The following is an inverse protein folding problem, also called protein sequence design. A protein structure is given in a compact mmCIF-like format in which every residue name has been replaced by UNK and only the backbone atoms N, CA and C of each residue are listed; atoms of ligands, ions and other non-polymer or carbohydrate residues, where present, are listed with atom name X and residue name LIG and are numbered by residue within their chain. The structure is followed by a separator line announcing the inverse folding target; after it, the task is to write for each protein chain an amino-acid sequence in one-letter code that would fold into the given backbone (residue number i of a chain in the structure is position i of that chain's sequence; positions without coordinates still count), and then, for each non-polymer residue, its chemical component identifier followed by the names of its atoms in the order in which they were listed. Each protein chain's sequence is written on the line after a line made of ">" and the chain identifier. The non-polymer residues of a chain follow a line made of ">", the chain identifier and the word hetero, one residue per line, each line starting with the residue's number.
data_IF_341384644904
#
_entry.id   IF_341384644904
#
_cell.length_a   1.000
_cell.length_b   1.000
_cell.length_c   1.000
_cell.angle_alpha   90.00
_cell.angle_beta   90.00
_cell.angle_gamma   90.00
#
_symmetry.space_group_name_H-M   'P 1'
#
loop_
_entity.id
_entity.type
_entity.pdbx_description
1 polymer ?
#
# COMPACT_ATOMS: atom_id res chain seq x y z
N UNK A 1 -9.51 -3.28 12.99
CA UNK A 1 -8.01 -4.38 12.85
C UNK A 1 -7.21 -3.16 11.65
N UNK A 2 -6.15 -2.90 11.99
CA UNK A 2 -5.23 -2.40 11.07
C UNK A 2 -4.12 -3.37 10.74
N UNK A 3 -3.86 -3.88 9.74
CA UNK A 3 -2.97 -4.87 9.29
C UNK A 3 -1.46 -4.16 9.23
N UNK A 4 -1.62 -3.04 8.88
CA UNK A 4 -0.52 -1.62 8.92
C UNK A 4 0.38 -1.36 9.97
N UNK A 5 0.15 -1.44 11.02
CA UNK A 5 0.47 -1.14 12.47
C UNK A 5 2.02 -2.06 12.51
N UNK A 6 1.94 -3.01 12.29
CA UNK A 6 3.12 -3.36 11.89
C UNK A 6 3.67 -4.10 11.20
N UNK A 7 4.74 -5.07 10.96
CA UNK A 7 5.54 -5.73 9.42
C UNK A 7 6.75 -4.64 8.76
N UNK A 8 7.88 -5.38 8.29
CA UNK A 8 8.39 -4.95 7.28
C UNK A 8 7.62 -4.11 6.04
N UNK A 9 8.21 -3.20 5.80
CA UNK A 9 7.92 -2.69 4.11
C UNK A 9 7.77 -3.48 3.16
N UNK A 10 8.64 -4.48 2.86
CA UNK A 10 8.27 -6.09 1.68
C UNK A 10 7.28 -6.14 2.16
N UNK A 11 7.01 -7.19 3.74
CA UNK A 11 5.84 -7.50 3.76
C UNK A 11 4.21 -7.20 3.48
N UNK A 12 4.48 -6.10 3.53
CA UNK A 12 3.31 -4.80 3.87
C UNK A 12 3.23 -4.72 1.85
N UNK A 13 4.01 -4.76 1.62
CA UNK A 13 4.05 -4.48 -0.03
C UNK A 13 3.46 -5.77 -0.67
N UNK A 14 4.28 -6.96 -0.07
CA UNK A 14 3.89 -8.51 -0.51
C UNK A 14 1.95 -8.16 -0.64
N UNK A 15 1.61 -8.26 0.47
CA UNK A 15 -0.21 -7.99 1.18
C UNK A 15 -0.77 -7.59 -0.21
N UNK A 16 0.00 -5.97 -0.13
CA UNK A 16 -0.85 -5.17 -0.99
C UNK A 16 -0.76 -6.13 -2.39
N UNK A 17 0.22 -5.71 -3.21
CA UNK A 17 0.79 -6.80 -4.32
C UNK A 17 -0.35 -8.30 -4.50
N UNK A 18 -0.30 -8.67 -3.58
CA UNK A 18 -1.46 -9.99 -3.70
C UNK A 18 -2.95 -9.71 -3.63
N UNK A 19 -3.27 -8.21 -3.71
CA UNK A 19 -4.51 -7.69 -3.51
C UNK A 19 -4.65 -7.82 -5.32
N UNK A 20 -3.36 -7.19 -6.31
CA UNK A 20 -3.93 -6.70 -7.20
C UNK A 20 -4.56 -7.74 -8.02
N UNK A 21 -5.16 -7.30 -9.30
CA UNK A 21 -5.83 -8.08 -10.09
C UNK A 21 -4.59 -9.36 -10.93
N UNK A 22 -4.68 -10.01 -10.91
CA UNK A 22 -4.01 -11.02 -12.25
C UNK A 22 -3.92 -10.10 -13.61
N UNK A 23 -2.52 -10.05 -13.94
CA UNK A 23 -1.91 -9.42 -14.76
C UNK A 23 -1.49 -10.24 -15.96
N UNK A 24 -2.35 -10.29 -17.60
CA UNK A 24 -1.66 -11.15 -18.81
C UNK A 24 -1.37 -10.67 -19.40
N UNK A 25 -0.41 -10.93 -19.86
CA UNK A 25 0.84 -10.56 -21.44
C UNK A 25 0.61 -8.96 -21.40
N UNK A 26 -0.04 -8.29 -22.12
CA UNK A 26 0.70 -6.90 -23.01
C UNK A 26 0.01 -6.07 -21.31
N UNK A 27 -0.53 -6.18 -20.42
CA UNK A 27 -0.73 -5.59 -18.73
C UNK A 27 0.12 -6.02 -18.16
N UNK A 28 1.42 -6.73 -18.15
CA UNK A 28 2.16 -6.83 -16.81
C UNK A 28 3.27 -5.54 -16.40
N UNK A 29 3.78 -5.20 -17.66
CA UNK A 29 4.52 -3.99 -17.57
C UNK A 29 3.88 -2.83 -17.02
N UNK A 30 2.40 -2.77 -16.97
CA UNK A 30 1.80 -1.52 -16.38
C UNK A 30 1.83 -2.65 -14.78
N UNK A 31 1.82 -4.06 -14.87
CA UNK A 31 1.71 -4.21 -13.00
C UNK A 31 2.67 -4.23 -12.85
N UNK A 32 4.19 -4.42 -13.08
CA UNK A 32 5.47 -3.89 -12.20
C UNK A 32 5.73 -2.85 -12.05
N UNK A 33 4.94 -1.85 -13.04
CA UNK A 33 5.35 -0.35 -12.69
C UNK A 33 4.18 0.03 -11.48
N UNK A 34 3.19 -0.53 -11.35
CA UNK A 34 2.46 -0.44 -10.03
C UNK A 34 3.28 -1.07 -9.03
N UNK A 35 3.54 -2.41 -9.20
CA UNK A 35 4.41 -2.81 -8.02
C UNK A 35 5.46 -2.13 -7.74
N UNK A 36 6.21 -1.54 -8.82
CA UNK A 36 7.61 -0.79 -8.00
C UNK A 36 6.85 0.37 -7.54
N UNK A 37 5.87 1.19 -7.93
CA UNK A 37 5.14 2.33 -7.34
C UNK A 37 4.59 2.05 -5.41
N UNK A 38 3.93 0.97 -5.71
CA UNK A 38 3.85 0.48 -4.03
C UNK A 38 4.90 0.40 -3.11
N UNK A 39 5.95 -0.58 -3.61
CA UNK A 39 6.87 -0.88 -3.17
C UNK A 39 7.63 0.49 -2.43
N UNK A 40 8.09 1.96 -3.22
CA UNK A 40 8.40 2.66 -3.32
C UNK A 40 7.68 3.55 -2.00
N UNK A 41 6.14 3.86 -1.96
CA UNK A 41 5.47 4.31 -0.66
C UNK A 41 5.67 3.32 -0.42
N UNK A 42 5.51 2.15 0.14
CA UNK A 42 5.78 1.13 1.28
C UNK A 42 6.48 1.52 2.02
N UNK A 43 7.87 1.32 1.69
CA UNK A 43 9.40 1.94 2.07
C UNK A 43 9.30 2.96 3.14
N UNK A 44 8.50 4.16 2.25
CA UNK A 44 8.91 5.54 2.69
C UNK A 44 7.79 5.72 4.09
N UNK A 45 6.88 4.70 3.55
CA UNK A 45 5.76 5.04 4.87
C UNK A 45 5.67 4.35 5.90
N UNK A 46 6.39 2.95 6.06
CA UNK A 46 7.22 2.13 6.78
C UNK A 46 8.27 2.68 7.68
N UNK A 47 9.30 3.60 7.07
CA UNK A 47 10.33 4.64 7.68
C UNK A 47 9.51 5.66 8.58
N UNK A 48 8.32 6.59 7.75
CA UNK A 48 7.98 7.29 8.83
C UNK A 48 7.00 6.73 9.86
N UNK A 49 6.12 5.43 9.92
CA UNK A 49 5.80 4.91 10.75
C UNK A 49 6.25 4.69 11.75
N UNK A 50 7.60 4.04 11.63
CA UNK A 50 9.11 3.52 12.64
C UNK A 50 9.43 4.44 13.31
N UNK A 51 9.78 5.76 12.56
CA UNK A 51 9.96 7.00 13.84
C UNK A 51 8.94 7.16 14.31
N UNK A 52 7.69 7.00 14.02
CA UNK A 52 6.29 7.74 14.91
C UNK A 52 5.88 8.96 14.22
N UNK A 53 6.20 9.07 12.90
CA UNK A 53 5.51 10.41 12.66
C UNK A 53 4.44 10.48 11.58
N UNK A 54 3.95 9.01 11.63
CA UNK A 54 2.63 8.65 11.29
C UNK A 54 1.90 7.62 11.86
N UNK A 55 0.72 7.46 11.89
CA UNK A 55 0.33 6.37 12.28
C UNK A 55 -0.49 5.50 11.25
N UNK A 56 0.44 4.82 10.27
CA UNK A 56 0.17 3.73 9.00
C UNK A 56 -1.47 3.12 8.90
N UNK A 57 -2.29 3.26 7.76
CA UNK A 57 -3.31 3.21 7.66
C UNK A 57 -3.89 2.29 6.21
N UNK A 58 -4.90 1.94 5.86
CA UNK A 58 -5.15 1.74 4.58
C UNK A 58 -5.24 3.04 4.09
N UNK A 59 -6.01 4.12 4.78
CA UNK A 59 -6.35 5.42 4.18
C UNK A 59 -4.92 6.81 3.76
N UNK A 60 -3.79 6.44 4.67
CA UNK A 60 -2.70 6.70 4.79
C UNK A 60 -2.20 6.62 3.23
N UNK A 61 -2.22 5.01 3.04
CA UNK A 61 -1.28 4.42 1.76
C UNK A 61 -2.32 4.88 -0.02
N UNK A 62 -3.51 4.59 0.61
CA UNK A 62 -4.56 4.92 -0.29
C UNK A 62 -4.32 6.92 -0.82
N UNK A 63 -4.06 7.70 -0.46
CA UNK A 63 -3.82 8.79 -0.21
C UNK A 63 -2.43 9.05 -0.97
N UNK A 64 -1.48 8.28 -0.18
CA UNK A 64 -0.19 8.46 -0.71
C UNK A 64 0.07 8.28 -2.04
N UNK A 65 -0.95 7.56 -2.78
CA UNK A 65 -0.67 7.21 -3.54
C UNK A 65 -1.22 8.27 -5.35
N UNK A 66 -1.62 9.50 -4.50
CA UNK A 66 -2.01 10.43 -5.45
C UNK A 66 -0.90 11.13 -5.85
N UNK A 67 -0.86 11.66 -6.95
CA UNK A 67 0.51 12.15 -7.81
C UNK A 67 1.32 13.09 -6.90
N UNK A 68 0.87 14.02 -6.46
CA UNK A 68 1.21 14.74 -5.62
C UNK A 68 1.60 15.00 -4.43
N UNK A 69 0.99 14.07 -3.79
CA UNK A 69 1.05 13.40 -2.43
C UNK A 69 2.45 12.33 -2.53
N UNK A 70 2.29 11.54 -4.00
CA UNK A 70 3.37 10.32 -3.99
C UNK A 70 5.35 11.04 -3.69
N UNK A 71 4.91 12.44 -5.00
CA UNK A 71 6.27 13.45 -5.13
C UNK A 71 6.35 14.28 -3.77
N UNK A 72 5.43 14.46 -2.95
CA UNK A 72 5.65 15.53 -1.74
C UNK A 72 5.86 14.25 -0.23
N UNK A 73 6.09 12.47 -0.55
CA UNK A 73 6.38 11.70 0.36
C UNK A 73 8.10 11.91 -0.20
N UNK A 74 8.04 11.48 -1.20
CA UNK A 74 9.27 11.39 -2.40
C UNK A 74 10.63 12.52 -1.44
N UNK A 75 10.19 13.63 -1.34
CA UNK A 75 10.62 15.03 -1.19
C UNK A 75 10.98 15.04 0.62
N UNK A 76 10.23 13.74 1.36
CA UNK A 76 9.77 14.32 3.13
C UNK A 76 11.09 13.83 3.64
N UNK A 77 11.67 15.37 3.86
CA UNK A 77 12.54 15.96 4.59
C UNK A 77 13.32 14.56 5.98
N UNK A 78 12.73 13.77 7.00
CA UNK A 78 12.38 12.95 7.47
C UNK A 78 12.64 11.34 7.18
N UNK A 79 12.77 11.29 5.78
CA UNK A 79 12.66 9.84 4.92
C UNK A 79 15.06 9.35 5.38
N UNK A 80 14.84 7.90 5.46
CA UNK A 80 16.36 7.44 5.16
C UNK A 80 16.68 7.90 3.94
N UNK A 81 18.08 7.62 3.67
CA UNK A 81 18.09 7.89 2.11
C UNK A 81 17.72 6.57 1.61
N UNK A 82 17.89 5.37 2.09
CA UNK A 82 17.29 4.47 1.78
C UNK A 82 15.77 4.22 0.88
N UNK A 83 14.88 4.92 1.86
CA UNK A 83 13.79 4.87 2.00
C UNK A 83 13.41 6.01 0.74
N UNK A 84 14.18 6.81 0.92
CA UNK A 84 14.19 7.64 0.06
C UNK A 84 14.58 7.61 -1.67
N UNK A 85 15.36 6.74 -1.71
CA UNK A 85 16.17 6.34 -2.96
C UNK A 85 14.89 5.21 -3.34
N UNK A 86 14.97 4.53 -2.69
CA UNK A 86 13.44 3.66 -3.11
C UNK A 86 12.28 4.04 -3.77
N UNK A 87 11.61 5.30 -3.51
CA UNK A 87 10.07 6.13 -3.33
C UNK A 87 10.87 7.27 -4.96
N UNK A 88 11.91 7.25 -4.98
CA UNK A 88 12.11 8.14 -6.31
C UNK A 88 12.56 7.35 -7.31
N UNK A 89 13.38 6.23 -7.09
CA UNK A 89 13.65 5.38 -8.15
C UNK A 89 12.16 4.73 -8.33
N UNK A 90 10.95 4.63 -7.74
CA UNK A 90 9.49 4.44 -7.84
C UNK A 90 8.99 5.40 -8.74
N UNK A 91 9.02 6.70 -8.75
CA UNK A 91 8.42 8.02 -9.39
C UNK A 91 9.52 7.75 -11.00
N UNK A 92 10.62 7.78 -10.78
CA UNK A 92 11.54 7.48 -12.25
C UNK A 92 10.93 6.28 -13.21
N UNK A 93 10.55 5.38 -12.81
CA UNK A 93 9.78 4.23 -13.57
C UNK A 93 8.66 4.69 -14.16
N UNK A 94 8.25 6.23 -14.00
CA UNK A 94 6.85 6.72 -14.41
C UNK A 94 7.59 8.16 -15.50
N UNK A 95 8.82 8.57 -15.55
CA UNK A 95 9.21 9.38 -15.74
C UNK A 95 9.72 11.10 -15.27
N UNK A 96 9.54 10.40 -13.84
CA UNK A 96 9.44 11.29 -13.04
C UNK A 96 11.05 11.97 -12.94
N UNK A 97 11.53 13.30 -12.84
CA UNK A 97 12.84 13.74 -12.88
C UNK A 97 12.81 14.81 -11.79
N UNK A 98 13.74 13.82 -10.42
CA UNK A 98 14.64 14.62 -9.47
C UNK A 98 15.14 16.02 -9.72
N UNK A 99 14.58 17.07 -8.62
CA UNK A 99 14.84 18.56 -9.11
C UNK A 99 14.46 19.25 -9.77
N UNK A 100 13.25 18.82 -10.04
CA UNK A 100 12.70 19.67 -11.14
C UNK A 100 11.00 19.94 -10.45
N UNK A 101 10.71 20.98 -10.75
CA UNK A 101 9.13 21.42 -9.90
C UNK A 101 8.11 20.64 -10.67
N UNK A 102 6.97 20.46 -9.97
CA UNK A 102 5.87 19.92 -11.00
C UNK A 102 5.50 20.23 -12.35
N UNK A 103 5.58 21.36 -12.02
CA UNK A 103 4.85 22.59 -13.94
C UNK A 103 6.02 22.01 -14.93
N UNK A 104 7.26 21.62 -14.73
CA UNK A 104 8.70 21.44 -15.49
C UNK A 104 8.73 20.06 -15.97
N UNK A 105 7.89 18.97 -15.23
CA UNK A 105 7.99 17.40 -15.52
C UNK A 105 7.62 17.32 -16.90
N UNK A 106 7.77 16.03 -17.53
CA UNK A 106 7.59 15.39 -18.71
C UNK A 106 6.20 15.34 -18.81
N UNK A 107 5.57 16.27 -19.79
CA UNK A 107 3.97 15.38 -19.69
C UNK A 107 3.35 14.24 -19.67
N UNK A 108 4.40 13.62 -20.14
CA UNK A 108 4.08 12.03 -19.88
C UNK A 108 3.92 11.25 -18.41
N UNK A 109 5.22 11.91 -17.57
CA UNK A 109 4.99 11.46 -16.36
C UNK A 109 3.54 11.22 -15.31
N UNK A 110 2.51 12.30 -15.44
CA UNK A 110 1.35 12.40 -15.00
C UNK A 110 0.35 10.94 -15.57
N UNK A 111 0.87 10.68 -16.81
CA UNK A 111 -0.02 10.15 -17.44
C UNK A 111 0.36 7.89 -17.02
N UNK A 112 1.89 8.23 -17.72
CA UNK A 112 2.42 6.84 -16.79
C UNK A 112 1.89 6.69 -15.45
N UNK A 113 2.65 7.84 -14.48
CA UNK A 113 1.79 7.64 -13.11
C UNK A 113 0.24 7.06 -13.03
N UNK A 114 -0.56 7.98 -13.82
CA UNK A 114 -1.85 7.33 -13.59
C UNK A 114 -2.06 5.72 -13.80
N UNK A 115 -1.39 5.56 -15.14
CA UNK A 115 -2.08 4.36 -15.21
C UNK A 115 -0.89 3.23 -14.28
N UNK A 116 -0.05 3.32 -13.48
CA UNK A 116 0.06 2.73 -12.04
C UNK A 116 -0.27 2.69 -11.30
N UNK A 117 -0.75 3.82 -10.69
CA UNK A 117 -2.19 3.72 -10.12
C UNK A 117 -3.32 3.27 -10.10
N UNK A 118 -3.66 3.18 -11.23
CA UNK A 118 -4.96 2.74 -11.46
C UNK A 118 -4.82 1.02 -10.99
N UNK A 119 -3.92 0.57 -11.20
CA UNK A 119 -3.97 -1.11 -10.55
C UNK A 119 -4.04 -1.07 -9.31
N UNK A 120 -4.05 -0.43 -8.30
CA UNK A 120 -3.87 -0.53 -6.77
C UNK A 120 -5.70 0.24 -7.02
N UNK A 121 -6.03 0.97 -7.37
CA UNK A 121 -7.36 2.04 -7.12
C UNK A 121 -8.44 1.07 -6.81
N UNK A 122 -8.79 0.06 -7.29
CA UNK A 122 -10.10 -0.89 -6.76
C UNK A 122 -10.08 -1.41 -5.57
N UNK A 123 -8.31 -2.22 -5.78
CA UNK A 123 -8.17 -2.97 -4.02
C UNK A 123 -7.85 -2.08 -2.74
N UNK A 124 -7.88 -1.01 -3.18
CA UNK A 124 -7.46 0.27 -2.04
C UNK A 124 -9.06 0.52 -1.59
N UNK A 125 -9.80 1.06 -2.73
CA UNK A 125 -11.14 1.55 -2.34
C UNK A 125 -12.00 0.10 -2.02
N UNK A 126 -11.93 -1.09 -2.31
CA UNK A 126 -12.56 -1.93 -1.74
C UNK A 126 -12.15 -1.70 0.04
N UNK A 127 -10.51 -2.00 0.07
CA UNK A 127 -10.53 -1.91 1.75
C UNK A 127 -10.73 -0.61 2.55
N UNK A 128 -10.77 0.71 1.81
CA UNK A 128 -10.87 1.86 2.49
C UNK A 128 -12.76 2.70 2.67
N UNK A 129 -13.50 2.08 1.49
CA UNK A 129 -14.87 2.20 1.48
C UNK A 129 -16.01 1.26 1.80
N UNK A 130 -15.90 -0.44 1.18
CA UNK A 130 -15.80 -1.45 1.72
C UNK A 130 -16.02 -2.38 3.25
N UNK A 131 -14.73 -2.41 3.24
CA UNK A 131 -13.92 -3.16 5.07
C UNK A 131 -13.79 -1.72 5.60
N UNK A 132 -14.13 -0.80 5.78
CA UNK A 132 -13.75 0.50 6.54
C UNK A 132 -13.68 0.04 7.61
N UNK A 133 -15.08 -0.84 8.60
CA UNK A 133 -15.55 -0.64 9.54
C UNK A 133 -14.16 -2.05 10.14
N UNK A 134 -13.81 -2.81 8.91
CA UNK A 134 -12.67 -3.69 9.84
C UNK A 134 -11.33 -3.31 9.52
N UNK A 135 -11.07 -3.09 8.31
CA UNK A 135 -9.40 -2.25 8.67
C UNK A 135 -8.91 -0.98 8.08
N UNK A 136 -9.94 -0.22 7.96
CA UNK A 136 -9.90 1.06 8.50
C UNK A 136 -9.64 1.87 9.38
N UNK A 137 -9.54 1.43 10.65
CA UNK A 137 -9.25 1.35 12.34
C UNK A 137 -7.70 2.69 11.96
N UNK A 138 -7.51 3.15 12.52
CA UNK A 138 -5.88 3.58 12.89
C UNK A 138 -5.52 2.87 13.98
N UNK A 139 -6.42 2.52 15.08
CA UNK A 139 -5.89 1.88 16.13
C UNK A 139 -6.84 1.02 16.16
N UNK A 140 -6.40 -0.15 15.39
CA UNK A 140 -7.22 -1.60 15.89
C UNK A 140 -7.66 -2.30 17.12
N UNK A 141 -8.85 -2.46 17.04
CA UNK A 141 -9.31 -3.03 18.32
C UNK A 141 -8.54 -4.72 18.87
N UNK A 142 -8.06 -5.17 17.64
CA UNK A 142 -7.38 -6.76 17.99
C UNK A 142 -5.77 -6.38 17.80
N UNK A 143 -5.04 -6.66 18.73
CA UNK A 143 -3.65 -6.50 19.05
C UNK A 143 -3.12 -7.91 18.84
N UNK A 144 -2.56 -8.34 16.96
CA UNK A 144 -2.26 -10.10 17.00
C UNK A 144 -1.15 -10.20 17.49
N UNK A 145 -0.49 -9.64 17.79
CA UNK A 145 0.65 -9.33 19.13
C UNK A 145 0.49 -10.10 19.98
N UNK A 146 -0.16 -9.27 20.80
CA UNK A 146 -0.60 -9.90 22.08
C UNK A 146 -1.49 -11.13 22.02
N UNK A 147 -2.54 -11.53 20.79
CA UNK A 147 -3.02 -12.37 20.36
C UNK A 147 -2.50 -13.62 20.54
N UNK A 148 -1.02 -13.80 19.99
CA UNK A 148 -0.18 -14.89 19.60
C UNK A 148 0.90 -14.86 20.73
N UNK A 149 1.19 -13.42 21.60
CA UNK A 149 2.17 -13.84 22.77
C UNK A 149 1.34 -14.33 24.22
N UNK A 150 0.01 -14.31 23.97
CA UNK A 150 -1.05 -14.55 25.21
C UNK A 150 -1.06 -16.04 24.60
N UNK A 151 -1.24 -16.68 23.41
CA UNK A 151 -1.87 -18.10 23.12
C UNK A 151 -3.23 -17.94 22.76
N UNK A 152 -3.79 -16.79 22.38
CA UNK A 152 -5.42 -16.38 21.90
C UNK A 152 -5.89 -17.57 20.74
N UNK A 153 -6.76 -17.98 20.68
CA UNK A 153 -7.89 -18.22 19.79
C UNK A 153 -7.87 -17.64 19.15
N UNK A 154 -7.71 -17.08 17.44
CA UNK A 154 -8.31 -16.23 16.63
C UNK A 154 -9.37 -17.10 15.57
N UNK A 155 -10.54 -16.32 15.83
CA UNK A 155 -11.58 -16.90 14.40
C UNK A 155 -11.94 -15.85 13.72
N UNK A 156 -11.60 -16.16 12.44
CA UNK A 156 -11.75 -15.04 11.54
C UNK A 156 -13.45 -15.24 10.54
N UNK A 157 -14.26 -14.78 10.87
CA UNK A 157 -15.45 -14.92 10.02
C UNK A 157 -15.52 -14.46 9.02
N UNK A 158 -14.86 -15.04 7.55
CA UNK A 158 -15.74 -14.52 5.97
C UNK A 158 -17.34 -14.91 5.55
N UNK A 159 -17.80 -13.95 5.11
CA UNK A 159 -18.85 -13.35 4.93
C UNK A 159 -19.14 -14.24 3.00
N UNK A 160 -19.18 -15.41 3.39
CA UNK A 160 -19.00 -16.62 2.23
C UNK A 160 -20.13 -16.85 1.09
N UNK A 161 -21.46 -16.03 2.19
CA UNK A 161 -22.95 -16.70 0.94
C UNK A 161 -22.62 -14.68 0.92
N UNK A 162 -22.11 -14.21 0.96
CA UNK A 162 -22.36 -12.56 0.60
C UNK A 162 -21.71 -12.29 -0.63
N UNK A 163 -20.37 -12.69 -0.69
CA UNK A 163 -19.40 -12.06 -1.42
C UNK A 163 -18.83 -12.93 -2.29
N UNK A 164 -18.21 -12.44 -3.41
CA UNK A 164 -17.05 -13.42 -4.57
C UNK A 164 -16.01 -13.99 -4.31
N UNK A 165 -15.76 -15.60 -4.98
CA UNK A 165 -14.92 -15.76 -4.19
C UNK A 165 -13.63 -15.01 -4.28
N UNK A 166 -13.16 -14.10 -5.52
CA UNK A 166 -11.94 -13.86 -5.38
C UNK A 166 -11.77 -12.99 -4.41
N UNK A 167 -13.16 -12.15 -4.06
CA UNK A 167 -13.28 -11.16 -2.73
C UNK A 167 -12.75 -11.44 -1.59
N UNK A 168 -13.72 -12.72 -1.11
CA UNK A 168 -13.37 -13.79 -0.35
C UNK A 168 -11.62 -14.12 0.31
N UNK A 169 -11.27 -14.50 -0.95
CA UNK A 169 -9.85 -14.79 -0.86
C UNK A 169 -8.97 -13.61 -0.45
N UNK A 170 -8.96 -12.43 -1.26
CA UNK A 170 -8.53 -10.76 -0.87
C UNK A 170 -8.63 -11.24 0.50
N UNK A 171 -10.01 -10.82 1.73
CA UNK A 171 -10.44 -11.09 2.67
C UNK A 171 -9.26 -11.97 3.68
N UNK A 172 -9.39 -13.19 3.13
CA UNK A 172 -8.28 -14.14 3.96
C UNK A 172 -6.88 -13.79 3.88
N UNK A 173 -6.39 -12.75 2.46
CA UNK A 173 -5.12 -13.01 2.66
C UNK A 173 -4.80 -11.98 3.73
N UNK A 174 -5.45 -10.82 4.18
CA UNK A 174 -5.11 -9.35 4.83
C UNK A 174 -5.31 -10.21 5.86
N UNK A 175 -6.29 -11.03 6.24
CA UNK A 175 -6.42 -11.35 7.66
C UNK A 175 -4.80 -12.30 7.89
N UNK A 176 -4.63 -13.35 6.76
CA UNK A 176 -3.52 -13.87 7.59
C UNK A 176 -1.92 -13.45 7.80
N UNK A 177 -2.13 -12.37 6.48
CA UNK A 177 -0.80 -11.28 6.51
C UNK A 177 -1.08 -10.98 7.71
N UNK A 178 -1.72 -10.13 8.66
CA UNK A 178 -1.53 -9.56 9.89
C UNK A 178 -1.18 -10.11 10.84
N UNK A 179 -1.32 -11.45 10.87
CA UNK A 179 -0.46 -12.52 11.75
C UNK A 179 0.76 -13.35 11.73
N UNK A 180 1.51 -12.59 10.51
CA UNK A 180 2.84 -13.01 10.55
C UNK A 180 3.99 -11.56 10.76
#
# INVERSE_FOLDING_TARGET
>A
NNPFTFGSAEALTQLLVSLMPASDGANSIFADKAQALISGVMYALVDLRDKGLLKLSTSIIRDSLALEKCVALALHPELDEESRASIQAALGTSGWIAGREMKDQPPSFAEQFGYAQSYFGKALSSLTDTYRHIYGAEDGEVDFADAIMQRRILVVLLPSLEKAPAELASLGKISLSAIR
#
